data_IF_067862912992
#
_entry.id   IF_067862912992
#
_cell.length_a   1.000
_cell.length_b   1.000
_cell.length_c   1.000
_cell.angle_alpha   90.00
_cell.angle_beta   90.00
_cell.angle_gamma   90.00
#
_symmetry.space_group_name_H-M   'P 1'
#
loop_
_entity.id
_entity.type
_entity.pdbx_description
1 polymer ?
#
# COMPACT_ATOMS: atom_id res chain seq x y z
N UNK A 1 11.10 -25.41 -14.86
CA UNK A 1 10.14 -24.70 -15.71
C UNK A 1 8.18 -24.90 -15.20
N UNK A 2 7.86 -26.03 -14.82
CA UNK A 2 6.61 -26.86 -14.09
C UNK A 2 6.56 -25.61 -13.29
N UNK A 3 7.72 -25.56 -11.63
CA UNK A 3 7.07 -24.41 -11.01
C UNK A 3 7.15 -23.03 -11.17
N UNK A 4 7.72 -22.32 -11.99
CA UNK A 4 7.72 -21.65 -11.96
C UNK A 4 6.23 -20.92 -12.70
N UNK A 5 5.53 -21.89 -13.29
CA UNK A 5 4.29 -21.53 -14.12
C UNK A 5 3.37 -21.45 -12.84
N UNK A 6 3.23 -22.19 -12.15
CA UNK A 6 2.40 -22.40 -10.86
C UNK A 6 2.04 -21.43 -9.89
N UNK A 7 3.51 -21.00 -9.58
CA UNK A 7 3.68 -19.19 -9.02
C UNK A 7 2.79 -18.14 -9.72
N UNK A 8 3.41 -18.34 -11.02
CA UNK A 8 3.09 -16.72 -11.69
C UNK A 8 1.40 -17.03 -11.88
N UNK A 9 0.93 -18.15 -11.41
CA UNK A 9 -0.75 -18.17 -11.34
C UNK A 9 -1.47 -17.71 -9.95
N UNK A 10 -0.54 -17.80 -8.71
CA UNK A 10 -0.86 -17.18 -7.68
C UNK A 10 -1.28 -15.54 -7.58
N UNK A 11 -1.55 -14.94 -7.34
CA UNK A 11 -2.67 -13.81 -7.01
C UNK A 11 -2.26 -13.42 -5.66
N UNK A 12 -0.88 -12.91 -5.44
CA UNK A 12 -0.19 -12.67 -3.69
C UNK A 12 -0.82 -11.50 -3.34
N UNK A 13 -0.65 -10.77 -4.07
CA UNK A 13 -1.37 -9.03 -3.81
C UNK A 13 -2.50 -8.78 -3.81
N UNK A 14 -3.65 -10.01 -4.26
CA UNK A 14 -4.78 -10.06 -4.59
C UNK A 14 -5.15 -10.50 -2.99
N UNK A 15 -5.02 -12.12 -2.57
CA UNK A 15 -5.03 -12.22 -1.40
C UNK A 15 -4.39 -11.30 -0.02
N UNK A 16 -3.49 -11.01 -0.11
CA UNK A 16 -2.94 -9.97 1.14
C UNK A 16 -3.76 -9.02 1.42
N UNK A 17 -4.12 -8.28 0.20
CA UNK A 17 -4.98 -7.27 0.13
C UNK A 17 -6.63 -7.52 0.45
N UNK A 18 -7.07 -8.46 0.31
CA UNK A 18 -8.09 -9.25 0.86
C UNK A 18 -8.15 -9.51 2.17
N UNK A 19 -6.95 -9.45 2.66
CA UNK A 19 -6.10 -9.82 4.24
C UNK A 19 -6.38 -8.60 5.29
N UNK A 20 -5.90 -7.20 4.34
CA UNK A 20 -5.65 -6.10 4.63
C UNK A 20 -7.06 -5.36 4.88
N UNK A 21 -8.04 -5.66 4.24
CA UNK A 21 -9.17 -5.32 4.07
C UNK A 21 -9.62 -5.48 5.20
N UNK A 22 -10.60 -6.80 6.11
CA UNK A 22 -11.02 -6.26 6.97
C UNK A 22 -10.29 -5.94 8.12
N UNK A 23 -9.01 -6.04 8.10
CA UNK A 23 -8.00 -5.95 9.49
C UNK A 23 -8.29 -4.06 9.18
N UNK A 24 -8.28 -3.44 8.17
CA UNK A 24 -8.69 -2.00 8.47
C UNK A 24 -9.98 -1.67 9.12
N UNK A 25 -10.62 -2.39 8.89
CA UNK A 25 -11.86 -1.59 9.74
C UNK A 25 -12.20 -2.59 11.21
N UNK A 26 -12.21 -3.86 11.41
CA UNK A 26 -12.04 -4.80 12.11
C UNK A 26 -10.94 -3.75 13.47
N UNK A 27 -9.95 -4.32 13.12
CA UNK A 27 -9.29 -3.67 14.26
C UNK A 27 -9.21 -2.70 15.15
N UNK A 28 -9.76 -1.66 14.61
CA UNK A 28 -10.40 -0.46 15.37
C UNK A 28 -10.98 -0.88 16.50
N UNK A 29 -11.61 -1.53 16.52
CA UNK A 29 -12.80 -2.24 17.77
C UNK A 29 -11.84 -3.37 18.12
N UNK A 30 -10.90 -3.28 18.68
CA UNK A 30 -9.87 -4.92 19.01
C UNK A 30 -8.58 -3.79 19.75
N UNK A 31 -8.77 -2.31 19.40
CA UNK A 31 -7.55 -1.58 19.17
C UNK A 31 -7.62 -0.81 20.54
N UNK A 32 -6.95 0.49 20.75
CA UNK A 32 -7.60 1.34 22.12
C UNK A 32 -8.45 2.12 22.18
N UNK A 33 -9.38 2.66 22.84
CA UNK A 33 -10.52 3.25 23.27
C UNK A 33 -10.21 4.14 22.36
N UNK A 34 -9.73 5.54 22.70
CA UNK A 34 -9.11 6.64 21.76
C UNK A 34 -9.28 6.33 20.13
N UNK A 35 -9.15 5.39 19.92
CA UNK A 35 -8.43 5.17 18.67
C UNK A 35 -9.83 5.35 17.14
N UNK A 36 -10.02 6.42 16.65
CA UNK A 36 -11.32 6.88 15.91
C UNK A 36 -10.53 6.14 14.39
N UNK A 37 -11.47 5.74 13.19
CA UNK A 37 -11.37 5.62 12.00
C UNK A 37 -11.70 6.16 11.28
N UNK A 38 -12.25 7.66 11.89
CA UNK A 38 -12.53 8.91 10.94
C UNK A 38 -10.89 9.52 11.16
N UNK A 39 -10.05 9.66 12.38
CA UNK A 39 -8.89 10.79 12.68
C UNK A 39 -7.67 9.76 12.07
N UNK A 40 -8.24 8.40 12.84
CA UNK A 40 -6.90 8.08 12.95
C UNK A 40 -6.57 6.90 11.83
N UNK A 41 -5.02 6.98 11.07
CA UNK A 41 -4.80 6.65 9.88
C UNK A 41 -4.33 5.06 10.43
N UNK A 42 -4.57 4.15 9.87
CA UNK A 42 -4.26 2.48 9.46
C UNK A 42 -2.57 2.64 10.17
N UNK A 43 -1.93 3.63 10.03
CA UNK A 43 -0.29 2.99 10.43
C UNK A 43 -0.65 3.79 12.17
N UNK A 44 -1.89 4.28 12.71
CA UNK A 44 -2.24 4.36 13.93
C UNK A 44 -2.12 3.25 14.69
N UNK A 45 -2.93 2.03 14.03
CA UNK A 45 -3.63 0.61 14.21
C UNK A 45 -1.94 -0.17 14.68
N UNK A 46 -1.16 0.14 13.90
CA UNK A 46 0.28 -0.09 13.83
C UNK A 46 1.10 0.26 14.78
N UNK A 47 0.47 1.47 15.36
CA UNK A 47 1.68 2.52 16.17
C UNK A 47 2.29 1.50 17.66
N UNK A 48 3.29 2.20 18.22
CA UNK A 48 3.97 2.21 19.35
C UNK A 48 2.97 1.93 20.45
N UNK A 49 2.83 1.18 21.61
CA UNK A 49 1.89 1.10 22.59
C UNK A 49 0.34 1.23 22.42
N UNK A 50 0.00 -0.01 21.38
CA UNK A 50 -1.32 0.40 20.35
C UNK A 50 -1.66 -1.36 20.42
N UNK A 51 -2.41 -1.54 21.47
CA UNK A 51 -3.43 -2.59 21.62
C UNK A 51 -3.27 -3.27 20.00
N UNK A 52 -2.96 -4.71 20.07
CA UNK A 52 -2.69 -5.08 18.74
C UNK A 52 -2.07 -5.32 17.45
N UNK A 53 -1.35 -4.41 17.53
CA UNK A 53 -0.53 -3.08 16.72
C UNK A 53 0.13 -4.40 15.77
N UNK A 54 0.52 -5.37 16.30
CA UNK A 54 1.43 -6.30 15.50
C UNK A 54 0.80 -6.70 14.16
N UNK A 55 -0.97 -6.65 14.54
CA UNK A 55 -1.68 -7.69 13.44
C UNK A 55 -1.54 -6.47 12.10
N UNK A 56 -1.44 -5.50 12.51
CA UNK A 56 -1.59 -4.24 11.28
C UNK A 56 -0.29 -4.26 10.72
N UNK A 57 1.15 -4.07 11.17
CA UNK A 57 2.31 -4.23 11.06
C UNK A 57 2.63 -5.41 10.25
N UNK A 58 2.28 -6.66 10.75
CA UNK A 58 2.31 -8.02 9.97
C UNK A 58 1.26 -7.97 8.62
N UNK A 59 0.32 -7.17 8.44
CA UNK A 59 -0.84 -7.01 7.48
C UNK A 59 -0.18 -6.09 6.66
N UNK A 60 1.11 -4.73 6.96
CA UNK A 60 1.74 -4.50 6.04
C UNK A 60 2.82 -4.60 5.60
N UNK A 61 3.58 -5.58 6.18
CA UNK A 61 4.84 -6.54 5.43
C UNK A 61 4.08 -7.66 4.64
N UNK A 62 3.23 -8.28 5.03
CA UNK A 62 2.44 -8.91 3.92
C UNK A 62 2.03 -8.49 2.61
N UNK A 63 1.47 -7.02 2.45
CA UNK A 63 1.53 -6.91 1.35
C UNK A 63 2.43 -6.32 0.42
N UNK A 64 3.21 -5.52 1.61
CA UNK A 64 4.50 -5.39 0.95
C UNK A 64 5.53 -6.31 -0.01
N UNK A 65 5.40 -7.20 1.04
CA UNK A 65 6.34 -8.76 0.20
C UNK A 65 5.29 -9.13 -1.38
N UNK A 66 4.38 -9.23 -0.92
CA UNK A 66 3.47 -9.55 -2.22
C UNK A 66 3.67 -8.53 -3.37
N UNK A 67 3.88 -7.23 -3.44
CA UNK A 67 3.94 -6.17 -3.88
C UNK A 67 5.11 -6.83 -4.64
N UNK A 68 6.49 -7.06 -3.94
CA UNK A 68 7.69 -7.40 -4.53
C UNK A 68 7.52 -8.66 -5.79
N UNK A 69 6.74 -9.53 -4.97
CA UNK A 69 6.81 -10.84 -5.80
C UNK A 69 6.26 -10.81 -7.07
N UNK A 70 5.03 -10.05 -7.00
CA UNK A 70 4.40 -9.81 -8.20
C UNK A 70 5.18 -8.77 -9.04
N UNK A 71 5.80 -7.82 -8.94
CA UNK A 71 7.03 -6.97 -9.75
C UNK A 71 7.92 -8.01 -10.56
N UNK A 72 8.20 -8.76 -9.63
CA UNK A 72 9.44 -10.21 -10.64
C UNK A 72 8.75 -10.67 -11.02
N UNK A 73 7.41 -11.42 -11.05
CA UNK A 73 6.89 -12.56 -11.60
C UNK A 73 6.30 -11.77 -12.84
N UNK A 74 5.80 -10.83 -12.90
CA UNK A 74 4.91 -10.08 -13.86
C UNK A 74 5.28 -8.92 -14.70
N UNK A 75 6.25 -8.27 -14.10
CA UNK A 75 6.99 -7.19 -14.58
C UNK A 75 8.26 -7.07 -15.20
N UNK A 76 8.65 -8.26 -16.00
CA UNK A 76 9.81 -8.77 -16.46
C UNK A 76 10.45 -7.36 -17.66
N UNK A 77 9.28 -7.63 -18.90
CA UNK A 77 9.44 -6.33 -19.58
C UNK A 77 9.44 -5.05 -19.18
N UNK A 78 9.07 -4.65 -18.09
CA UNK A 78 8.94 -3.35 -17.82
C UNK A 78 10.03 -2.91 -16.45
N UNK A 79 11.22 -2.74 -16.42
CA UNK A 79 11.97 -2.64 -15.30
C UNK A 79 11.60 -1.57 -14.88
N UNK A 80 11.60 -0.44 -15.38
CA UNK A 80 11.42 0.81 -14.42
C UNK A 80 9.99 0.60 -13.58
N UNK A 81 8.73 -0.26 -14.23
CA UNK A 81 7.63 -0.41 -13.22
C UNK A 81 8.36 -1.19 -12.19
N UNK A 82 8.63 -2.43 -12.37
CA UNK A 82 9.72 -3.47 -11.74
C UNK A 82 9.94 -2.84 -9.87
N UNK A 83 11.27 -2.08 -10.96
CA UNK A 83 11.69 -1.13 -9.77
C UNK A 83 10.92 -0.36 -8.79
N UNK A 84 10.03 0.57 -9.31
CA UNK A 84 9.33 1.29 -8.77
C UNK A 84 7.69 0.20 -8.20
N UNK A 85 7.45 -0.49 -8.30
CA UNK A 85 6.91 -1.48 -7.75
C UNK A 85 7.91 -2.23 -6.15
N UNK A 86 8.79 -2.94 -6.50
CA UNK A 86 9.74 -2.71 -5.30
C UNK A 86 10.14 -1.89 -4.85
N UNK A 87 10.54 -0.82 -4.98
CA UNK A 87 10.38 0.29 -3.90
C UNK A 87 9.31 0.27 -2.97
N UNK A 88 8.02 0.49 -3.92
CA UNK A 88 7.21 0.61 -2.88
C UNK A 88 6.86 -0.35 -1.89
N UNK A 89 6.60 -1.74 -1.90
CA UNK A 89 6.85 -3.01 -1.76
C UNK A 89 7.55 -2.94 -0.43
N UNK A 90 9.25 -2.66 -1.17
CA UNK A 90 10.24 -2.69 0.49
C UNK A 90 9.83 -1.36 1.47
N UNK A 91 9.30 -0.49 0.88
CA UNK A 91 8.81 0.43 1.29
C UNK A 91 7.75 0.50 2.43
N UNK A 92 6.68 -0.58 2.49
CA UNK A 92 5.85 -1.13 2.87
C UNK A 92 6.27 -1.83 3.93
N UNK A 93 6.65 -2.79 3.77
CA UNK A 93 7.81 -3.65 4.85
C UNK A 93 8.10 -3.03 5.75
N UNK A 94 9.45 -1.89 5.16
CA UNK A 94 9.78 -1.09 6.98
C UNK A 94 8.75 -0.21 7.01
N UNK A 95 7.49 0.37 6.67
CA UNK A 95 6.38 1.18 7.36
C UNK A 95 5.84 -0.40 8.45
N UNK A 96 6.01 -0.95 8.25
CA UNK A 96 5.20 -2.22 9.17
C UNK A 96 6.45 -2.81 9.91
N UNK A 97 7.60 -2.83 10.03
CA UNK A 97 9.26 -3.66 10.85
C UNK A 97 9.20 -1.73 11.81
N UNK A 98 8.83 -0.44 11.54
CA UNK A 98 9.03 0.60 12.34
C UNK A 98 7.47 1.07 12.61
N UNK A 99 7.47 1.31 13.80
CA UNK A 99 6.60 1.48 14.30
C UNK A 99 6.02 3.41 14.35
N UNK A 100 4.76 3.68 14.21
CA UNK A 100 4.38 5.06 14.16
C UNK A 100 4.25 5.60 15.49
N UNK A 101 4.50 6.93 16.06
CA UNK A 101 4.16 7.47 17.03
C UNK A 101 3.18 6.92 17.87
N UNK A 102 2.75 6.91 19.05
CA UNK A 102 1.43 6.17 19.88
C UNK A 102 0.48 7.44 19.51
N UNK A 103 -0.86 7.11 19.58
CA UNK A 103 -2.17 7.54 19.40
C UNK A 103 -2.12 8.95 20.70
N UNK A 104 -1.99 7.97 22.04
CA UNK A 104 -2.00 8.81 23.34
C UNK A 104 -1.04 9.80 23.74
N UNK A 105 -1.35 10.99 24.17
CA UNK A 105 -0.15 11.89 24.21
C UNK A 105 0.50 11.73 25.32
N UNK A 106 1.92 12.03 25.64
CA UNK A 106 2.77 12.16 26.96
C UNK A 106 3.20 10.77 27.26
N UNK A 107 3.00 9.42 26.28
CA UNK A 107 4.00 8.31 26.23
C UNK A 107 4.89 8.44 25.56
N UNK A 108 5.99 7.77 26.44
CA UNK A 108 7.43 7.63 26.18
C UNK A 108 7.39 6.69 24.50
N UNK A 109 8.30 7.09 23.72
CA UNK A 109 8.35 6.38 22.66
C UNK A 109 9.36 6.45 21.80
N UNK A 110 9.83 5.54 20.93
CA UNK A 110 11.07 5.79 20.01
C UNK A 110 11.05 6.22 18.95
N UNK A 111 11.20 7.89 19.12
CA UNK A 111 11.30 8.85 17.98
C UNK A 111 11.74 8.26 17.01
N UNK A 112 13.25 7.55 16.56
CA UNK A 112 13.87 6.92 15.34
C UNK A 112 12.92 6.39 15.17
N UNK A 113 12.31 5.47 15.63
CA UNK A 113 11.29 4.36 14.94
C UNK A 113 10.00 5.18 13.89
N UNK A 114 9.17 5.91 14.58
CA UNK A 114 8.31 6.97 14.11
C UNK A 114 8.64 8.07 12.76
N UNK A 115 10.26 8.16 13.00
CA UNK A 115 10.77 9.07 11.91
C UNK A 115 11.03 7.90 10.88
N UNK A 116 11.62 6.69 10.99
CA UNK A 116 12.28 5.69 10.18
C UNK A 116 10.71 5.34 9.58
N UNK A 117 9.35 5.30 9.65
CA UNK A 117 8.15 4.81 9.38
C UNK A 117 7.75 6.21 8.62
N UNK A 118 7.33 7.11 8.87
CA UNK A 118 7.38 8.44 8.70
C UNK A 118 8.03 8.50 6.90
N UNK A 119 9.36 8.29 7.15
CA UNK A 119 10.06 8.13 5.51
C UNK A 119 9.38 7.71 5.01
N UNK A 120 9.35 6.15 5.32
CA UNK A 120 8.95 5.01 4.33
C UNK A 120 7.95 5.05 3.90
N UNK A 121 6.81 5.33 4.45
CA UNK A 121 4.97 5.66 4.18
C UNK A 121 5.41 7.12 3.36
N UNK A 122 6.29 8.13 3.24
CA UNK A 122 6.88 9.06 2.52
C UNK A 122 7.00 8.42 1.10
N UNK A 123 7.88 7.53 0.72
CA UNK A 123 8.39 6.73 -0.01
C UNK A 123 7.38 5.66 -0.76
N UNK A 124 6.11 5.17 0.12
CA UNK A 124 5.14 4.99 -0.31
C UNK A 124 4.65 5.37 -1.54
N UNK A 125 4.15 6.87 -0.59
CA UNK A 125 3.00 7.50 -1.92
C UNK A 125 3.72 7.99 -3.05
N UNK A 126 5.23 8.34 -3.04
CA UNK A 126 5.54 9.13 -4.03
C UNK A 126 6.23 7.77 -5.19
N UNK A 127 6.48 6.34 -5.08
CA UNK A 127 6.69 5.25 -5.67
C UNK A 127 4.93 5.21 -6.42
N UNK A 128 4.52 5.02 -5.68
CA UNK A 128 2.84 4.72 -6.04
C UNK A 128 2.63 5.40 -7.26
N UNK A 129 2.24 7.08 -6.82
CA UNK A 129 1.87 7.41 -7.65
C UNK A 129 2.73 8.14 -8.83
N UNK A 130 4.61 7.44 -8.63
CA UNK A 130 5.32 7.98 -9.90
C UNK A 130 4.68 6.40 -10.84
N UNK A 131 4.84 5.22 -10.34
CA UNK A 131 4.17 4.28 -11.02
C UNK A 131 3.09 3.89 -11.32
N UNK A 132 1.83 5.04 -11.17
CA UNK A 132 0.62 5.20 -11.16
C UNK A 132 0.58 5.77 -13.10
N UNK A 133 1.18 7.44 -12.75
CA UNK A 133 1.30 7.54 -13.67
C UNK A 133 1.72 7.35 -14.89
N UNK A 134 2.95 6.76 -14.55
CA UNK A 134 4.06 6.14 -15.77
C UNK A 134 3.84 5.25 -16.45
N UNK A 135 2.36 4.43 -15.76
CA UNK A 135 1.77 3.02 -16.40
C UNK A 135 1.00 3.72 -17.56
N UNK A 136 1.06 4.79 -17.34
CA UNK A 136 -0.21 5.13 -18.70
C UNK A 136 0.76 5.14 -19.87
N UNK A 137 2.26 5.19 -19.99
CA UNK A 137 2.96 5.27 -20.91
C UNK A 137 2.43 3.62 -21.53
N UNK A 138 2.92 2.73 -20.90
CA UNK A 138 2.86 1.32 -21.28
C UNK A 138 1.46 0.79 -21.87
N UNK A 139 0.89 1.45 -21.58
CA UNK A 139 -1.02 0.83 -21.89
C UNK A 139 -1.19 1.29 -22.99
N UNK A 140 -1.67 0.42 -24.24
CA UNK A 140 -2.40 0.50 -25.29
C UNK A 140 -3.25 1.11 -25.67
N UNK A 141 -4.77 0.81 -24.50
CA UNK A 141 -5.94 1.44 -24.36
C UNK A 141 -5.32 3.05 -24.36
N UNK A 142 -6.71 3.92 -24.92
CA UNK A 142 -6.58 5.25 -24.01
C UNK A 142 -7.28 4.93 -22.88
N UNK A 143 -8.74 4.27 -22.82
CA UNK A 143 -9.22 4.03 -21.65
C UNK A 143 -8.53 4.02 -19.92
N UNK A 144 -7.24 2.86 -19.89
CA UNK A 144 -6.31 2.25 -19.32
C UNK A 144 -5.13 3.62 -18.72
N UNK A 145 -4.92 4.21 -20.06
CA UNK A 145 -3.80 5.74 -19.73
C UNK A 145 -4.54 6.65 -19.06
N UNK A 146 -5.80 6.71 -19.29
CA UNK A 146 -6.94 7.93 -18.39
C UNK A 146 -6.26 7.37 -17.15
N UNK A 147 -7.21 6.00 -16.86
CA UNK A 147 -7.36 5.27 -15.49
C UNK A 147 -6.38 5.36 -14.97
N UNK A 148 -5.15 5.05 -15.53
CA UNK A 148 -3.91 5.26 -14.45
C UNK A 148 -3.21 7.11 -14.15
N UNK A 149 -3.81 7.32 -14.67
CA UNK A 149 -3.18 9.16 -14.88
C UNK A 149 -4.15 9.49 -13.37
N UNK A 150 -5.72 9.12 -13.43
CA UNK A 150 -6.23 9.96 -12.38
C UNK A 150 -6.44 8.94 -11.37
N UNK A 151 -5.83 7.90 -10.95
CA UNK A 151 -5.37 6.97 -10.55
C UNK A 151 -3.95 7.81 -9.20
N UNK A 152 -3.35 8.34 -10.03
CA UNK A 152 -2.02 9.21 -9.76
C UNK A 152 -2.48 10.19 -9.27
N UNK A 153 -3.29 10.86 -9.75
CA UNK A 153 -3.55 12.17 -9.27
C UNK A 153 -4.44 11.99 -7.70
N UNK A 154 -5.68 11.48 -7.98
CA UNK A 154 -6.34 11.02 -6.60
C UNK A 154 -5.52 10.42 -5.81
N UNK A 155 -4.38 9.57 -5.35
CA UNK A 155 -4.10 9.38 -4.53
C UNK A 155 -2.98 10.54 -3.84
N UNK A 156 -2.58 11.40 -4.90
CA UNK A 156 -2.06 12.43 -4.41
C UNK A 156 -2.87 13.63 -3.97
N UNK A 157 -3.83 13.57 -4.39
CA UNK A 157 -4.80 14.80 -3.77
C UNK A 157 -5.25 14.56 -2.32
N UNK A 158 -6.04 12.77 -2.22
CA UNK A 158 -6.21 12.20 -0.60
C UNK A 158 -5.10 12.32 0.27
N UNK A 159 -3.49 12.43 0.17
CA UNK A 159 -2.50 12.53 0.47
C UNK A 159 -2.29 14.45 0.96
N UNK A 160 -2.60 14.58 0.10
CA UNK A 160 -2.69 16.20 0.35
C UNK A 160 -3.78 16.32 1.80
N UNK A 161 -4.86 16.07 1.24
CA UNK A 161 -6.03 16.15 2.13
C UNK A 161 -5.61 15.71 3.11
N UNK A 162 -5.18 14.76 3.51
CA UNK A 162 -4.47 14.14 5.08
C UNK A 162 -3.56 14.96 5.86
N UNK A 163 -3.15 16.05 5.10
CA UNK A 163 -2.59 17.52 5.87
C UNK A 163 -3.31 18.26 6.25
N UNK A 164 -4.15 18.61 5.03
CA UNK A 164 -5.07 19.79 5.07
C UNK A 164 -6.04 19.74 6.18
N UNK A 165 -6.57 18.35 6.03
CA UNK A 165 -8.13 17.93 6.85
C UNK A 165 -7.47 16.55 7.44
N UNK A 166 -6.67 16.74 8.75
CA UNK A 166 -6.20 16.19 9.28
C UNK A 166 -7.47 15.09 10.46
N UNK A 167 -8.14 15.58 10.99
CA UNK A 167 -9.29 15.22 11.64
C UNK A 167 -10.66 14.05 10.57
N UNK A 168 -9.96 14.47 8.97
CA UNK A 168 -10.39 13.20 8.04
C UNK A 168 -9.40 12.23 7.72
N UNK A 169 -8.20 12.19 8.32
CA UNK A 169 -6.67 11.46 7.93
C UNK A 169 -6.72 9.96 7.92
N UNK A 170 -7.99 9.26 8.57
CA UNK A 170 -8.48 7.87 9.05
C UNK A 170 -9.09 7.57 7.57
N UNK A 171 -9.81 7.97 7.16
CA UNK A 171 -10.89 8.23 5.95
C UNK A 171 -10.07 8.49 4.18
N UNK A 172 -9.27 9.27 4.58
CA UNK A 172 -8.46 9.39 3.41
C UNK A 172 -7.27 8.25 3.28
N UNK A 173 -6.83 7.90 3.89
CA UNK A 173 -5.62 6.52 4.02
C UNK A 173 -6.16 5.58 3.62
N UNK A 174 -7.66 5.12 4.44
CA UNK A 174 -8.29 3.75 3.68
C UNK A 174 -8.55 3.98 2.20
N UNK A 175 -9.30 5.16 1.69
CA UNK A 175 -9.80 5.70 0.73
C UNK A 175 -8.64 5.69 -0.34
N UNK A 176 -7.39 5.83 -0.18
CA UNK A 176 -6.00 5.48 -0.57
C UNK A 176 -5.58 4.46 -0.88
N UNK A 177 -6.04 3.11 0.15
CA UNK A 177 -5.34 2.25 -0.49
C UNK A 177 -6.34 1.02 -1.08
N UNK A 178 -7.95 1.55 -1.06
CA UNK A 178 -8.29 0.88 -1.25
C UNK A 178 -8.70 0.89 -2.31
N UNK A 179 -8.11 2.07 -3.42
CA UNK A 179 -8.12 3.30 -5.08
C UNK A 179 -7.06 2.12 -5.48
N UNK A 180 -5.84 2.35 -4.40
CA UNK A 180 -4.44 2.10 -4.95
C UNK A 180 -4.29 0.51 -5.69
N UNK A 181 -4.61 -0.38 -4.27
CA UNK A 181 -4.17 -1.53 -4.56
C UNK A 181 -5.27 -2.47 -5.55
N UNK A 182 -6.59 -1.62 -5.11
CA UNK A 182 -7.73 -2.28 -6.69
C UNK A 182 -7.06 -1.80 -7.82
N UNK A 183 -6.53 -0.54 -7.90
CA UNK A 183 -5.83 -0.34 -9.39
C UNK A 183 -4.96 -1.15 -9.44
N UNK A 184 -4.24 -1.56 -8.55
CA UNK A 184 -2.30 -1.99 -8.66
C UNK A 184 -2.89 -3.86 -9.66
N UNK A 185 -3.62 -4.43 -8.76
CA UNK A 185 -4.19 -5.66 -9.13
C UNK A 185 -4.73 -6.13 -10.61
N UNK A 186 -5.58 -5.19 -10.80
CA UNK A 186 -6.30 -4.70 -12.20
C UNK A 186 -4.90 -4.46 -12.88
N UNK A 187 -4.23 -3.38 -12.79
CA UNK A 187 -3.07 -3.37 -13.86
C UNK A 187 -1.88 -5.08 -13.92
N UNK A 188 -1.79 -5.08 -12.82
CA UNK A 188 -1.38 -6.22 -13.00
C UNK A 188 -1.82 -7.69 -13.65
N UNK A 189 -3.50 -7.74 -13.46
CA UNK A 189 -3.94 -9.03 -13.93
C UNK A 189 -3.83 -8.55 -15.52
N UNK A 190 -3.96 -7.57 -15.95
CA UNK A 190 -3.79 -6.97 -17.33
C UNK A 190 -2.34 -7.18 -18.17
N UNK A 191 -1.40 -7.21 -17.50
CA UNK A 191 -0.22 -7.04 -17.79
C UNK A 191 0.37 -8.57 -17.73
N UNK A 192 -0.57 -10.06 -16.87
CA UNK A 192 -0.42 -10.64 -16.60
C UNK A 192 -1.14 -11.68 -18.45
N UNK A 193 -2.57 -11.29 -18.47
CA UNK A 193 -2.97 -12.39 -18.88
C UNK A 193 -2.77 -11.56 -20.75
N UNK A 194 -1.88 -10.27 -21.04
CA UNK A 194 -0.93 -9.96 -22.26
C UNK A 194 0.40 -10.85 -22.12
N UNK A 195 0.69 -11.41 -21.24
CA UNK A 195 1.78 -12.08 -21.74
C UNK A 195 1.43 -13.19 -21.90
N UNK A 196 0.44 -14.19 -21.32
CA UNK A 196 -0.16 -15.25 -21.78
C UNK A 196 -0.66 -15.32 -23.24
N UNK A 197 -0.31 -14.45 -23.93
CA UNK A 197 -1.38 -14.86 -25.30
C UNK A 197 -0.46 -14.48 -26.61
N UNK A 198 1.13 -14.25 -25.72
CA UNK A 198 1.87 -13.81 -26.88
C UNK A 198 3.04 -15.77 -26.82
#
# INVERSE_FOLDING_TARGET
>A
MKEKGKLADCKFLLWSFLLLLPIMFVLPFCSIDTYSIVKNTTSHLGAQSTTNAWIMNVAFVLVGISCIVEAWLHLGKFWFHKILLTIFGLSLVFTGIFHHAPIIEGVIFNSIEDRLHSIFATIVGFSFTILAISSAFIEKAVKHRIINIVVGFTATILSMLMLYLPDYSGIWQRAIFIISFTWLILMLERIRVSTKAI
#
